data_IF_247682072596
#
_entry.id   IF_247682072596
#
_cell.length_a   1.000
_cell.length_b   1.000
_cell.length_c   1.000
_cell.angle_alpha   90.00
_cell.angle_beta   90.00
_cell.angle_gamma   90.00
#
_symmetry.space_group_name_H-M   'P 1'
#
loop_
_entity.id
_entity.type
_entity.pdbx_description
1 polymer ?
#
# COMPACT_ATOMS: atom_id res chain seq x y z
N UNK A 1 18.15 23.53 -1.32
CA UNK A 1 18.09 22.32 -0.12
C UNK A 1 17.95 20.76 -1.04
N UNK A 2 18.77 20.11 -0.41
CA UNK A 2 18.55 18.66 -0.64
C UNK A 2 17.98 18.00 0.36
N UNK A 3 16.46 17.63 0.19
CA UNK A 3 16.13 16.33 0.77
C UNK A 3 16.65 15.53 0.77
N UNK A 4 17.29 15.21 1.86
CA UNK A 4 18.02 13.54 1.79
C UNK A 4 16.69 12.76 2.81
N UNK A 5 16.38 11.41 1.76
CA UNK A 5 15.81 10.59 2.38
C UNK A 5 16.27 9.07 2.14
N UNK A 6 16.49 8.71 3.53
CA UNK A 6 17.58 7.47 3.83
C UNK A 6 16.57 6.29 3.30
N UNK A 7 16.94 5.32 3.17
CA UNK A 7 16.76 3.33 2.30
C UNK A 7 15.74 3.26 3.85
N UNK A 8 16.18 3.58 4.91
CA UNK A 8 15.31 3.39 6.22
C UNK A 8 14.43 3.92 6.10
N UNK A 9 14.23 5.17 5.91
CA UNK A 9 12.70 6.00 6.27
C UNK A 9 11.90 5.61 4.72
N UNK A 10 12.21 4.97 3.73
CA UNK A 10 11.58 4.65 2.45
C UNK A 10 11.03 3.19 2.93
N UNK A 11 11.62 2.34 4.11
CA UNK A 11 11.25 1.20 4.59
C UNK A 11 10.48 1.23 5.26
N UNK A 12 10.28 2.37 6.40
CA UNK A 12 9.86 2.78 7.29
C UNK A 12 8.13 3.25 6.80
N UNK A 13 8.15 4.02 5.77
CA UNK A 13 6.89 4.35 4.83
C UNK A 13 6.03 2.85 4.05
N UNK A 14 7.00 2.32 3.54
CA UNK A 14 6.26 1.12 2.85
C UNK A 14 5.89 0.51 3.92
N UNK A 15 6.32 0.02 5.48
CA UNK A 15 6.11 -0.37 6.04
C UNK A 15 4.55 -0.53 6.63
N UNK A 16 4.81 1.28 6.76
CA UNK A 16 3.49 1.66 7.23
C UNK A 16 2.40 1.58 6.43
N UNK A 17 2.53 1.96 4.87
CA UNK A 17 1.57 1.11 3.92
C UNK A 17 0.71 0.00 4.07
N UNK A 18 1.97 -1.12 4.37
CA UNK A 18 1.50 -2.09 4.73
C UNK A 18 0.51 -2.24 5.53
N UNK A 19 0.97 -1.73 6.90
CA UNK A 19 0.22 -1.48 8.15
C UNK A 19 -1.35 -0.75 7.94
N UNK A 20 -1.64 0.31 6.99
CA UNK A 20 -2.80 0.92 6.66
C UNK A 20 -3.88 -0.33 6.08
N UNK A 21 -2.85 -0.53 5.08
CA UNK A 21 -4.15 -1.44 4.03
C UNK A 21 -4.19 -2.87 4.89
N UNK A 22 -3.66 -3.65 5.69
CA UNK A 22 -4.03 -4.43 6.57
C UNK A 22 -5.09 -4.12 7.80
N UNK A 23 -5.09 -2.99 8.51
CA UNK A 23 -6.07 -2.34 9.06
C UNK A 23 -7.23 -2.15 8.66
N UNK A 24 -7.11 -1.38 7.17
CA UNK A 24 -8.42 -1.27 5.92
C UNK A 24 -8.92 -2.35 5.69
N UNK A 25 -8.10 -3.64 5.42
CA UNK A 25 -8.67 -5.05 4.95
C UNK A 25 -9.59 -5.62 6.29
N UNK A 26 -9.29 -5.65 7.62
CA UNK A 26 -9.99 -6.20 8.69
C UNK A 26 -11.50 -5.60 8.69
N UNK A 27 -10.87 -4.20 8.76
CA UNK A 27 -12.22 -2.95 8.78
C UNK A 27 -13.32 -3.65 7.53
N UNK A 28 -12.99 -3.34 6.77
CA UNK A 28 -13.57 -3.90 5.67
C UNK A 28 -14.18 -5.22 5.55
N UNK A 29 -13.72 -6.61 6.21
CA UNK A 29 -14.49 -7.32 6.45
C UNK A 29 -15.22 -7.71 7.30
N UNK A 30 -15.04 -6.93 8.24
CA UNK A 30 -16.30 -6.43 9.56
C UNK A 30 -17.35 -6.20 8.67
N UNK A 31 -17.32 -4.88 8.06
CA UNK A 31 -18.00 -4.47 7.74
C UNK A 31 -19.12 -5.16 6.31
N UNK A 32 -18.04 -5.97 5.30
CA UNK A 32 -19.25 -7.02 4.35
C UNK A 32 -19.97 -7.91 5.62
N UNK A 33 -18.95 -8.54 6.47
CA UNK A 33 -20.07 -9.03 7.40
C UNK A 33 -20.85 -8.72 7.67
N UNK A 34 -21.29 -7.06 8.08
CA UNK A 34 -22.69 -6.88 8.52
C UNK A 34 -23.40 -6.36 7.33
N UNK A 35 -23.15 -5.78 5.68
CA UNK A 35 -23.56 -6.00 4.88
C UNK A 35 -24.48 -6.47 4.49
N UNK A 36 -23.62 -7.97 4.44
CA UNK A 36 -24.19 -9.46 3.82
C UNK A 36 -25.15 -9.90 4.65
N UNK A 37 -25.12 -9.77 5.61
CA UNK A 37 -26.31 -9.62 7.00
C UNK A 37 -27.66 -9.18 6.65
N UNK A 38 -27.50 -8.10 6.30
CA UNK A 38 -28.64 -6.58 5.82
C UNK A 38 -29.05 -6.98 4.68
N UNK A 39 -28.39 -7.44 3.90
CA UNK A 39 -28.83 -7.46 2.25
C UNK A 39 -29.76 -9.12 2.26
N UNK A 40 -29.26 -10.25 3.15
CA UNK A 40 -29.63 -11.16 3.07
C UNK A 40 -30.75 -11.29 4.38
N UNK A 41 -30.84 -10.24 4.53
CA UNK A 41 -31.99 -10.33 6.12
C UNK A 41 -33.89 -10.47 5.29
N UNK A 42 -33.49 -10.51 4.33
CA UNK A 42 -35.05 -10.33 3.37
C UNK A 42 -35.33 -9.17 2.89
N UNK A 43 -34.21 -7.67 3.22
CA UNK A 43 -34.58 -6.84 2.70
C UNK A 43 -35.17 -6.49 1.61
N UNK A 44 -35.96 -6.24 0.70
CA UNK A 44 -36.50 -5.99 -0.02
C UNK A 44 -36.93 -4.43 -1.22
N UNK A 45 -36.57 -3.82 -2.34
CA UNK A 45 -37.60 -3.05 -2.80
C UNK A 45 -36.36 -1.91 -3.25
N UNK A 46 -36.67 -1.28 -3.59
CA UNK A 46 -35.87 0.01 -4.42
C UNK A 46 -34.24 0.64 -3.60
N UNK A 47 -35.20 0.33 -2.25
CA UNK A 47 -33.57 0.98 -1.49
C UNK A 47 -32.87 -0.11 -1.05
N UNK A 48 -33.36 -1.15 -1.25
CA UNK A 48 -32.25 -2.67 -0.89
C UNK A 48 -31.26 -2.61 -2.12
N UNK A 49 -31.86 -2.65 -3.27
CA UNK A 49 -31.02 -2.34 -4.31
C UNK A 49 -30.24 -1.62 -4.70
N UNK A 50 -30.72 -0.01 -4.66
CA UNK A 50 -30.02 0.95 -4.35
C UNK A 50 -28.44 0.90 -3.14
N UNK A 51 -28.63 0.14 -1.93
CA UNK A 51 -28.39 -0.09 -1.29
C UNK A 51 -27.05 -1.18 -1.91
N UNK A 52 -27.25 -2.43 -2.48
CA UNK A 52 -26.52 -3.31 -3.30
C UNK A 52 -25.88 -3.07 -4.07
N UNK A 53 -25.82 -1.60 -4.89
CA UNK A 53 -25.57 -1.56 -6.07
C UNK A 53 -24.24 -0.35 -5.63
N UNK A 54 -24.62 0.37 -4.61
CA UNK A 54 -23.38 1.17 -3.73
C UNK A 54 -22.60 0.42 -3.35
N UNK A 55 -22.87 -0.53 -2.42
CA UNK A 55 -21.78 -1.62 -1.85
C UNK A 55 -20.89 -2.33 -2.42
N UNK A 56 -21.31 -2.35 -4.02
CA UNK A 56 -20.67 -3.47 -5.09
C UNK A 56 -19.56 -2.48 -5.43
N UNK A 57 -20.50 -0.86 -5.95
CA UNK A 57 -19.74 0.27 -6.19
C UNK A 57 -18.23 0.57 -5.46
N UNK A 58 -18.74 0.87 -3.86
CA UNK A 58 -17.59 1.19 -3.18
C UNK A 58 -16.53 -0.33 -2.91
N UNK A 59 -17.01 -1.50 -3.09
CA UNK A 59 -15.92 -2.65 -2.75
C UNK A 59 -15.00 -2.53 -4.31
N UNK A 60 -15.39 -2.22 -5.60
CA UNK A 60 -14.69 -1.53 -6.71
C UNK A 60 -13.58 -0.71 -6.05
N UNK A 61 -13.52 0.05 -5.58
CA UNK A 61 -12.95 1.53 -5.46
C UNK A 61 -12.12 1.12 -3.74
N UNK A 62 -12.62 0.40 -2.79
CA UNK A 62 -11.72 -0.06 -2.26
C UNK A 62 -11.00 -1.01 -2.73
N UNK A 63 -10.98 -2.03 -3.74
CA UNK A 63 -9.73 -2.96 -3.87
C UNK A 63 -8.63 -2.37 -4.99
N UNK A 64 -9.54 -1.32 -5.50
CA UNK A 64 -8.29 -0.12 -6.09
C UNK A 64 -7.26 0.53 -5.02
N UNK A 65 -8.43 0.98 -3.67
CA UNK A 65 -7.23 2.03 -3.24
C UNK A 65 -6.25 1.24 -2.36
N UNK A 66 -6.72 -0.34 -2.11
CA UNK A 66 -5.96 -1.18 -1.46
C UNK A 66 -4.71 -1.92 -2.20
N UNK A 67 -4.86 -1.99 -3.51
CA UNK A 67 -3.91 -2.20 -4.95
C UNK A 67 -3.11 -1.23 -4.77
N UNK A 68 -3.47 0.14 -4.91
CA UNK A 68 -2.75 1.14 -4.91
C UNK A 68 -1.62 1.43 -3.51
N UNK A 69 -2.02 1.45 -2.67
CA UNK A 69 -1.60 0.56 -1.25
C UNK A 69 0.07 -0.14 -1.23
N UNK A 70 -0.43 -1.36 -1.97
CA UNK A 70 0.63 -2.32 -2.20
C UNK A 70 1.41 -1.49 -3.02
N UNK A 71 1.22 -1.20 -4.38
CA UNK A 71 1.88 -0.46 -4.96
C UNK A 71 2.74 0.42 -4.48
N UNK A 72 2.39 1.24 -4.19
CA UNK A 72 3.01 2.40 -3.62
C UNK A 72 4.39 1.59 -2.21
N UNK A 73 4.14 0.64 -1.51
CA UNK A 73 4.45 -0.39 -0.90
C UNK A 73 5.89 -0.77 -1.32
N UNK A 74 5.53 -1.39 -2.75
CA UNK A 74 6.25 -1.89 -3.56
C UNK A 74 7.38 -0.74 -3.98
N UNK A 75 6.95 0.26 -4.72
CA UNK A 75 7.93 1.26 -5.61
C UNK A 75 8.65 2.25 -4.09
N UNK A 76 8.51 2.08 -2.73
CA UNK A 76 8.80 2.69 -2.13
C UNK A 76 10.05 1.83 -1.58
N UNK A 77 9.77 0.16 -1.25
CA UNK A 77 11.22 -0.76 -1.15
C UNK A 77 12.24 -0.93 -2.08
N UNK A 78 11.35 -0.61 -3.26
CA UNK A 78 12.47 -0.86 -4.89
C UNK A 78 13.22 0.50 -4.74
N UNK A 79 13.03 1.65 -4.33
CA UNK A 79 13.53 3.33 -4.43
C UNK A 79 14.67 2.95 -3.28
N UNK A 80 14.71 2.21 -1.83
CA UNK A 80 15.31 2.08 -1.04
C UNK A 80 16.12 0.85 -1.47
N UNK A 81 16.25 -0.11 -2.12
CA UNK A 81 17.11 -1.03 -2.89
C UNK A 81 17.94 -0.17 -3.66
N UNK A 82 17.35 0.54 -4.63
CA UNK A 82 17.98 1.68 -5.55
C UNK A 82 19.04 2.44 -5.29
N UNK A 83 18.84 3.03 -3.45
CA UNK A 83 19.55 3.75 -3.01
C UNK A 83 20.40 3.24 -2.39
N UNK A 84 20.61 2.05 -1.45
CA UNK A 84 21.70 0.66 -1.27
C UNK A 84 22.38 0.74 -2.63
N UNK A 85 21.77 0.33 -3.45
CA UNK A 85 22.72 -0.49 -4.47
C UNK A 85 23.96 0.63 -5.09
N UNK A 86 23.20 2.12 -4.91
CA UNK A 86 23.87 3.36 -5.28
C UNK A 86 24.96 3.54 -4.76
N UNK A 87 24.86 3.66 -3.39
CA UNK A 87 25.78 4.09 -2.22
C UNK A 87 26.84 3.00 -2.40
N UNK A 88 26.40 1.35 -2.12
CA UNK A 88 26.91 0.29 -2.70
C UNK A 88 28.22 0.48 -3.25
N UNK A 89 27.77 1.12 -4.38
CA UNK A 89 28.31 1.12 -6.02
C UNK A 89 29.30 2.46 -6.23
N UNK A 90 28.98 3.44 -5.08
CA UNK A 90 29.45 4.41 -5.02
C UNK A 90 31.06 4.16 -4.05
N UNK A 91 30.94 3.38 -2.93
CA UNK A 91 31.79 2.93 -2.13
C UNK A 91 32.65 2.71 -2.68
N UNK A 92 32.44 1.28 -3.50
CA UNK A 92 33.44 0.51 -4.38
C UNK A 92 33.94 0.92 -5.09
N UNK A 93 33.60 2.00 -5.97
CA UNK A 93 34.44 2.80 -6.89
C UNK A 93 35.31 3.80 -6.14
N UNK A 94 34.93 4.42 -4.96
CA UNK A 94 36.06 4.90 -4.43
C UNK A 94 37.10 4.55 -3.59
N UNK A 95 36.70 3.14 -3.65
CA UNK A 95 37.66 2.26 -2.86
C UNK A 95 38.88 1.46 -4.16
N UNK A 96 37.84 1.51 -5.31
CA UNK A 96 38.66 1.07 -6.01
C UNK A 96 40.30 2.17 -6.49
N UNK A 97 39.58 3.12 -6.52
CA UNK A 97 40.35 4.14 -7.08
C UNK A 97 41.54 4.92 -5.68
N UNK A 98 40.96 4.60 -4.83
CA UNK A 98 42.64 4.24 -4.17
C UNK A 98 43.24 3.37 -3.30
N UNK A 99 43.25 2.54 -4.09
CA UNK A 99 43.57 1.12 -4.50
C UNK A 99 44.53 1.47 -5.67
N UNK A 100 44.05 2.41 -6.84
CA UNK A 100 45.00 2.30 -8.06
C UNK A 100 46.22 3.83 -7.48
N UNK A 101 46.47 4.32 -6.74
CA UNK A 101 46.82 5.46 -6.18
C UNK A 101 48.19 4.66 -5.48
#
# INVERSE_FOLDING_TARGET
>A
VSLKVTPEELEQQAAFADTVADLLINKHQKLSGQMTALLESGWKGAGADACHAAWSEWNKGFRMMINGLADEAQALRLAANSYRSTETGSAGNIADVQQQL
#
